data_IF_534907411536
#
_entry.id   IF_534907411536
#
_cell.length_a   1.000
_cell.length_b   1.000
_cell.length_c   1.000
_cell.angle_alpha   90.00
_cell.angle_beta   90.00
_cell.angle_gamma   90.00
#
_symmetry.space_group_name_H-M   'P 1'
#
loop_
_entity.id
_entity.type
_entity.pdbx_description
1 polymer ?
#
# COMPACT_ATOMS: atom_id res chain seq x y z
N UNK A 1 -15.29 -23.59 1.68
CA UNK A 1 -14.18 -22.48 2.58
C UNK A 1 -14.91 -21.14 3.11
N UNK A 2 -13.98 -20.98 4.74
CA UNK A 2 -15.03 -19.63 4.80
C UNK A 2 -14.76 -18.34 4.81
N UNK A 3 -12.90 -18.35 4.36
CA UNK A 3 -12.63 -16.87 4.10
C UNK A 3 -11.01 -17.68 4.40
N UNK A 4 -10.24 -17.08 2.48
CA UNK A 4 -9.42 -17.74 2.46
C UNK A 4 -8.66 -16.91 1.11
N UNK A 5 -7.29 -16.75 0.97
CA UNK A 5 -6.84 -16.09 -0.36
C UNK A 5 -6.58 -17.43 -1.53
N UNK A 6 -7.27 -16.87 -2.08
CA UNK A 6 -6.73 -17.58 -3.89
C UNK A 6 -5.27 -17.70 -4.19
N UNK A 7 -5.27 -18.57 -4.77
CA UNK A 7 -3.70 -19.01 -5.52
C UNK A 7 -3.01 -18.48 -6.35
N UNK A 8 -4.40 -17.84 -7.44
CA UNK A 8 -4.36 -17.77 -8.68
C UNK A 8 -5.60 -17.02 -10.03
N UNK A 9 -6.51 -16.17 -9.19
CA UNK A 9 -7.68 -16.09 -10.23
C UNK A 9 -7.46 -14.53 -10.18
N UNK A 10 -6.51 -13.50 -9.30
CA UNK A 10 -6.36 -12.30 -9.67
C UNK A 10 -4.84 -11.35 -8.86
N UNK A 11 -4.47 -12.09 -8.27
CA UNK A 11 -2.64 -11.77 -7.99
C UNK A 11 -2.61 -12.09 -6.44
N UNK A 12 -1.67 -12.17 -5.81
CA UNK A 12 -1.53 -12.58 -4.44
C UNK A 12 -2.04 -11.82 -3.74
N UNK A 13 -3.23 -12.22 -2.63
CA UNK A 13 -3.73 -11.18 -1.38
C UNK A 13 -5.73 -11.26 -2.30
N UNK A 14 -5.80 -12.15 -3.09
CA UNK A 14 -7.67 -11.82 -3.37
C UNK A 14 -8.02 -13.08 -2.42
N UNK A 15 -9.04 -12.98 -1.68
CA UNK A 15 -9.69 -13.44 -1.18
C UNK A 15 -11.12 -13.58 -1.48
N UNK A 16 -11.57 -14.59 -0.61
CA UNK A 16 -12.90 -15.33 -0.80
C UNK A 16 -13.56 -15.64 0.44
N UNK A 17 -15.06 -15.22 0.67
CA UNK A 17 -16.30 -15.90 1.66
C UNK A 17 -17.39 -16.97 0.79
N UNK A 18 -17.34 -18.27 1.31
CA UNK A 18 -18.64 -19.03 0.21
C UNK A 18 -19.73 -18.85 0.82
N UNK A 19 -20.01 -18.82 2.02
CA UNK A 19 -21.24 -19.75 2.61
C UNK A 19 -22.02 -18.92 3.69
N UNK A 20 -21.03 -17.59 4.52
CA UNK A 20 -21.91 -17.04 5.61
C UNK A 20 -21.09 -15.49 5.87
N UNK A 21 -21.71 -14.79 6.22
CA UNK A 21 -21.12 -13.62 6.78
C UNK A 21 -20.50 -14.07 7.93
N UNK A 22 -19.29 -13.60 7.98
CA UNK A 22 -18.04 -13.31 8.75
C UNK A 22 -17.83 -12.41 9.70
N UNK A 23 -17.23 -12.50 10.74
CA UNK A 23 -16.60 -10.84 11.04
C UNK A 23 -15.29 -11.30 10.61
N UNK A 24 -14.75 -10.09 10.67
CA UNK A 24 -12.91 -9.47 10.13
C UNK A 24 -12.23 -10.32 11.10
N UNK A 25 -12.52 -10.51 12.51
CA UNK A 25 -12.10 -11.23 13.53
C UNK A 25 -11.67 -12.99 13.19
N UNK A 26 -12.94 -13.37 13.00
CA UNK A 26 -13.15 -14.52 12.43
C UNK A 26 -12.64 -15.33 11.10
N UNK A 27 -12.22 -14.02 9.80
CA UNK A 27 -11.84 -13.85 8.79
C UNK A 27 -10.24 -14.18 8.97
N UNK A 28 -9.39 -12.85 9.92
CA UNK A 28 -7.91 -13.34 10.01
C UNK A 28 -7.49 -14.71 10.60
N UNK A 29 -8.15 -14.92 11.75
CA UNK A 29 -7.80 -16.45 12.33
C UNK A 29 -8.47 -17.49 11.44
N UNK A 30 -8.58 -17.50 10.67
CA UNK A 30 -8.83 -18.91 9.24
C UNK A 30 -7.76 -18.61 8.33
N UNK A 31 -6.76 -17.48 8.36
CA UNK A 31 -5.70 -17.52 7.72
C UNK A 31 -4.32 -18.25 8.22
N UNK A 32 -3.75 -18.88 7.74
CA UNK A 32 -2.47 -19.91 8.33
C UNK A 32 -1.68 -18.96 8.41
N UNK A 33 -1.07 -18.72 10.01
CA UNK A 33 0.57 -18.19 10.37
C UNK A 33 -0.39 -16.32 11.09
N UNK A 34 -1.81 -16.30 11.10
CA UNK A 34 -2.37 -15.17 11.48
C UNK A 34 -3.06 -15.20 12.48
N UNK A 35 -3.03 -15.13 13.67
CA UNK A 35 -4.15 -14.88 14.67
C UNK A 35 -4.41 -13.46 14.92
N UNK A 36 -6.12 -12.99 15.07
CA UNK A 36 -6.34 -12.37 15.45
C UNK A 36 -7.32 -12.60 17.34
N UNK A 37 -7.00 -11.63 18.03
CA UNK A 37 -7.84 -11.69 19.25
C UNK A 37 -8.21 -10.16 19.73
N UNK A 38 -9.07 -9.28 20.21
CA UNK A 38 -9.08 -7.88 21.25
C UNK A 38 -8.82 -8.52 22.70
N UNK A 39 -7.67 -8.05 23.16
CA UNK A 39 -7.28 -8.31 24.86
C UNK A 39 -7.70 -6.68 25.45
N UNK A 40 -8.78 -6.60 26.47
CA UNK A 40 -8.64 -5.05 27.01
C UNK A 40 -8.44 -3.80 26.64
N UNK A 41 -9.27 -3.91 25.03
CA UNK A 41 -9.66 -2.88 23.95
C UNK A 41 -8.74 -2.73 23.06
N UNK A 42 -7.63 -3.20 23.45
CA UNK A 42 -6.22 -3.35 22.53
C UNK A 42 -6.47 -4.55 21.35
N UNK A 43 -5.91 -4.27 20.38
CA UNK A 43 -5.71 -5.38 18.99
C UNK A 43 -4.60 -6.64 19.76
N UNK A 44 -4.61 -7.43 19.34
CA UNK A 44 -3.63 -8.56 19.53
C UNK A 44 -3.63 -9.14 18.31
N UNK A 45 -2.35 -9.37 17.21
CA UNK A 45 -2.16 -9.66 16.24
C UNK A 45 -0.73 -10.67 16.06
N UNK A 46 -1.18 -12.41 15.97
CA UNK A 46 -0.20 -13.20 15.75
C UNK A 46 0.30 -13.04 13.96
N UNK A 47 1.28 -13.11 13.92
CA UNK A 47 2.02 -13.55 12.50
C UNK A 47 3.22 -14.01 12.66
N UNK A 48 3.00 -15.09 11.64
CA UNK A 48 4.45 -16.09 11.59
C UNK A 48 5.29 -16.41 13.21
N UNK A 49 4.07 -16.31 13.85
CA UNK A 49 5.01 -16.96 15.40
C UNK A 49 5.39 -15.66 16.15
N UNK A 50 5.39 -14.30 15.66
CA UNK A 50 5.87 -13.34 16.33
C UNK A 50 4.05 -12.66 16.94
N UNK A 51 3.95 -12.47 17.78
CA UNK A 51 3.00 -11.45 18.43
C UNK A 51 2.98 -9.80 19.27
N UNK A 52 1.93 -9.29 17.96
CA UNK A 52 2.06 -7.97 18.27
C UNK A 52 0.64 -7.81 19.15
N UNK A 53 1.35 -6.45 20.25
CA UNK A 53 -0.30 -6.37 21.27
C UNK A 53 -0.12 -4.64 21.15
N UNK A 54 -1.24 -4.07 20.40
CA UNK A 54 -1.25 -2.51 20.56
C UNK A 54 -1.26 -2.06 22.34
N UNK A 55 -0.92 -0.94 22.17
CA UNK A 55 -0.33 -0.21 23.60
C UNK A 55 0.88 -0.52 24.09
N UNK A 56 1.32 -1.91 23.87
CA UNK A 56 2.33 -2.35 24.12
C UNK A 56 4.01 -1.06 23.50
N UNK A 57 4.78 -0.54 24.54
CA UNK A 57 5.55 0.18 23.86
C UNK A 57 6.26 -0.07 22.46
N UNK A 58 6.41 0.95 21.87
CA UNK A 58 6.67 1.03 20.44
C UNK A 58 6.06 0.00 19.62
N UNK A 59 4.76 -0.11 20.06
CA UNK A 59 3.82 -1.48 19.07
C UNK A 59 2.37 -0.33 18.55
N UNK A 60 1.87 -0.37 17.63
CA UNK A 60 0.82 0.65 16.96
C UNK A 60 0.06 0.04 15.95
N UNK A 61 -1.50 -0.91 16.51
CA UNK A 61 -1.99 -1.68 15.35
C UNK A 61 -3.43 -0.88 14.90
N UNK A 62 -3.15 -0.47 13.33
CA UNK A 62 -4.63 -0.31 13.12
C UNK A 62 -5.26 -1.00 11.79
N UNK A 63 -6.52 -1.25 12.08
CA UNK A 63 -7.29 -2.09 10.89
C UNK A 63 -8.34 -1.30 10.24
N UNK A 64 -8.47 -1.33 9.11
CA UNK A 64 -9.07 -0.46 7.71
C UNK A 64 -10.00 -1.53 6.89
N UNK A 65 -11.31 -0.83 6.74
CA UNK A 65 -12.01 -1.38 5.32
C UNK A 65 -11.20 -0.12 4.24
N UNK A 66 -11.25 -0.16 3.52
CA UNK A 66 -10.55 1.31 2.88
C UNK A 66 -10.22 1.88 3.63
N UNK A 67 -10.46 3.42 3.53
CA UNK A 67 -9.79 4.44 4.45
C UNK A 67 -11.09 4.61 6.43
N UNK A 68 -11.59 3.35 6.34
CA UNK A 68 -12.56 3.28 7.89
C UNK A 68 -11.71 2.44 8.73
N UNK A 69 -11.31 2.83 9.81
CA UNK A 69 -11.14 2.41 10.83
C UNK A 69 -12.19 1.77 11.77
N UNK A 70 -12.01 0.31 11.89
CA UNK A 70 -12.91 -0.86 11.76
C UNK A 70 -12.93 -1.17 13.25
N UNK A 71 -13.69 -2.12 13.58
CA UNK A 71 -13.72 -2.73 14.78
C UNK A 71 -14.11 -4.88 14.58
N UNK A 72 -12.52 -5.34 14.29
CA UNK A 72 -13.14 -6.33 13.59
C UNK A 72 -13.19 -7.48 14.48
N UNK A 73 -14.25 -7.18 15.69
CA UNK A 73 -14.60 -8.37 16.14
C UNK A 73 -16.74 -8.09 15.79
N UNK A 74 -16.54 -6.73 15.32
CA UNK A 74 -18.08 -6.18 14.79
C UNK A 74 -18.48 -6.10 13.68
N UNK A 75 -17.16 -5.76 12.63
CA UNK A 75 -17.18 -5.51 11.24
C UNK A 75 -17.66 -7.30 10.72
N UNK A 76 -18.66 -6.78 9.71
CA UNK A 76 -19.40 -8.12 9.36
C UNK A 76 -18.64 -7.89 7.78
N UNK A 77 -17.74 -9.21 7.16
CA UNK A 77 -17.04 -8.98 5.89
C UNK A 77 -18.04 -9.07 4.06
N UNK A 78 -17.68 -8.11 4.07
CA UNK A 78 -18.56 -8.04 2.41
C UNK A 78 -17.94 -8.57 1.42
N UNK A 79 -18.71 -9.01 0.50
CA UNK A 79 -17.86 -8.78 -0.86
C UNK A 79 -17.22 -7.64 -1.29
N UNK A 80 -15.75 -7.44 -1.82
CA UNK A 80 -15.15 -6.58 -2.05
C UNK A 80 -14.48 -5.53 -1.24
N UNK A 81 -14.86 -5.94 -0.46
CA UNK A 81 -13.91 -5.24 0.72
C UNK A 81 -12.92 -5.46 0.93
N UNK A 82 -11.74 -4.15 1.40
CA UNK A 82 -10.04 -4.17 1.11
C UNK A 82 -10.19 -3.96 2.41
N UNK A 83 -9.09 -4.76 3.20
CA UNK A 83 -8.91 -4.67 4.72
C UNK A 83 -7.41 -4.43 4.62
N UNK A 84 -7.30 -3.47 5.00
CA UNK A 84 -5.40 -2.99 5.80
C UNK A 84 -5.59 -3.33 7.23
N UNK A 85 -4.34 -4.13 7.37
CA UNK A 85 -3.80 -4.45 8.79
C UNK A 85 -2.44 -3.91 8.65
N UNK A 86 -2.45 -2.96 9.38
CA UNK A 86 -1.17 -1.97 9.97
C UNK A 86 -0.27 -2.53 10.99
N UNK A 87 0.61 -2.86 10.91
CA UNK A 87 1.66 -3.07 12.47
C UNK A 87 2.67 -2.18 12.10
N UNK A 88 2.75 -1.42 13.58
CA UNK A 88 4.42 -0.52 13.52
C UNK A 88 4.50 -0.91 14.56
N UNK A 89 6.00 -1.28 14.08
CA UNK A 89 6.91 -1.74 15.18
C UNK A 89 8.27 -1.01 15.20
N UNK A 90 8.51 0.05 16.31
CA UNK A 90 9.39 0.82 16.51
C UNK A 90 9.80 1.75 18.01
N UNK A 91 10.44 2.64 18.41
CA UNK A 91 10.33 3.48 19.08
C UNK A 91 9.42 4.63 18.29
N UNK A 92 8.39 5.40 18.74
CA UNK A 92 7.55 6.16 18.40
C UNK A 92 9.22 7.15 18.67
N UNK A 93 9.80 7.33 17.36
CA UNK A 93 11.00 8.79 17.22
C UNK A 93 10.07 10.00 17.50
N UNK A 94 10.09 10.53 19.09
CA UNK A 94 10.03 11.17 19.70
C UNK A 94 9.99 12.51 18.48
N UNK A 95 8.58 13.39 17.94
CA UNK A 95 8.48 14.03 16.95
C UNK A 95 9.35 15.10 16.74
N UNK A 96 10.59 15.13 16.13
CA UNK A 96 11.15 16.32 15.52
C UNK A 96 9.91 16.26 14.47
N UNK A 97 8.72 17.44 14.81
CA UNK A 97 7.92 17.81 14.39
C UNK A 97 8.09 18.48 12.30
N UNK A 98 9.08 17.52 11.87
CA UNK A 98 9.42 17.89 10.53
C UNK A 98 9.24 16.63 9.72
N UNK A 99 9.44 15.46 9.94
CA UNK A 99 9.76 14.45 9.54
C UNK A 99 8.58 13.52 9.56
N UNK A 100 7.72 13.07 8.47
CA UNK A 100 6.66 12.19 8.04
C UNK A 100 7.20 10.80 7.11
N UNK A 101 6.50 9.66 7.46
CA UNK A 101 7.26 8.91 6.72
C UNK A 101 5.97 7.64 6.43
N UNK A 102 5.95 6.87 5.67
CA UNK A 102 5.04 6.13 5.36
C UNK A 102 5.83 5.04 4.37
N UNK A 103 4.36 4.30 2.99
CA UNK A 103 4.68 3.41 2.39
C UNK A 103 3.99 3.51 1.30
N UNK A 104 4.85 2.89 0.26
CA UNK A 104 4.42 3.21 -1.25
C UNK A 104 4.71 2.11 -1.91
N UNK A 105 3.62 1.69 -2.68
CA UNK A 105 3.40 0.23 -3.46
C UNK A 105 3.41 0.90 -4.79
N UNK A 106 3.88 0.44 -6.01
CA UNK A 106 3.73 0.61 -7.51
C UNK A 106 4.10 -0.05 -8.32
N UNK A 107 2.95 -0.78 -9.14
CA UNK A 107 2.51 -1.57 -9.68
C UNK A 107 2.23 -1.07 -11.18
N UNK A 108 3.14 -1.63 -12.58
CA UNK A 108 3.44 -1.49 -13.62
C UNK A 108 2.49 -2.65 -14.12
N UNK A 109 1.64 -2.89 -14.95
CA UNK A 109 1.36 -4.59 -15.18
C UNK A 109 1.18 -5.33 -14.23
N UNK A 110 0.55 -5.28 -13.25
CA UNK A 110 1.37 -6.34 -12.00
C UNK A 110 2.59 -6.71 -11.91
N UNK A 111 3.29 -5.70 -12.52
CA UNK A 111 4.90 -5.82 -11.72
C UNK A 111 5.09 -5.09 -10.88
N UNK A 112 5.52 -4.86 -9.90
CA UNK A 112 6.11 -4.42 -8.21
C UNK A 112 7.60 -3.47 -8.68
N UNK A 113 7.51 -2.49 -8.74
CA UNK A 113 8.47 -1.22 -8.92
C UNK A 113 9.38 -1.67 -7.77
N UNK A 114 10.73 -1.84 -7.66
CA UNK A 114 11.62 -2.06 -6.70
C UNK A 114 12.57 -1.01 -6.39
N UNK A 115 12.02 -0.02 -5.10
CA UNK A 115 12.32 1.14 -4.51
C UNK A 115 13.60 0.97 -3.60
N UNK A 116 13.63 -0.59 -3.32
CA UNK A 116 15.30 -0.92 -2.61
C UNK A 116 16.28 -0.83 -3.85
N UNK A 117 16.34 -0.52 -5.13
CA UNK A 117 17.02 -0.54 -6.31
C UNK A 117 18.31 0.70 -6.04
N UNK A 118 19.41 0.77 -6.27
CA UNK A 118 20.47 2.07 -5.96
C UNK A 118 19.93 3.19 -7.00
N UNK A 119 19.14 3.06 -7.92
CA UNK A 119 18.61 4.23 -8.86
C UNK A 119 17.39 5.38 -7.98
N UNK A 120 16.51 4.46 -6.89
CA UNK A 120 15.63 5.50 -6.42
C UNK A 120 16.27 5.38 -5.04
N UNK A 121 17.49 4.87 -4.19
CA UNK A 121 17.90 5.14 -3.54
C UNK A 121 19.23 6.36 -3.22
N UNK A 122 19.18 6.79 -4.65
CA UNK A 122 20.08 8.30 -4.91
C UNK A 122 19.01 9.10 -5.40
N UNK A 123 18.03 8.75 -6.26
CA UNK A 123 17.25 9.83 -6.64
C UNK A 123 16.49 10.98 -5.55
N UNK A 124 16.26 10.26 -4.55
CA UNK A 124 15.94 11.06 -3.28
C UNK A 124 16.99 12.44 -2.87
N UNK A 125 15.69 13.42 -2.71
CA UNK A 125 16.41 15.12 -2.06
C UNK A 125 16.68 14.43 -0.62
N UNK A 126 17.73 15.80 0.12
CA UNK A 126 17.24 15.82 1.46
C UNK A 126 16.56 15.79 2.32
N UNK A 127 15.34 16.36 1.27
CA UNK A 127 13.93 16.48 1.59
C UNK A 127 13.00 15.51 1.74
N UNK A 128 13.50 14.06 0.42
CA UNK A 128 12.50 13.01 0.29
C UNK A 128 13.65 11.46 0.05
N UNK A 129 13.13 10.84 0.67
CA UNK A 129 13.85 9.17 0.48
C UNK A 129 13.21 7.95 0.99
N UNK A 130 13.75 6.96 -0.45
CA UNK A 130 12.84 5.76 0.05
C UNK A 130 13.84 5.40 1.13
N UNK A 131 13.17 5.06 2.22
CA UNK A 131 13.90 4.09 3.20
C UNK A 131 13.83 2.60 3.00
N UNK A 132 15.15 2.18 3.45
CA UNK A 132 15.29 0.74 3.26
C UNK A 132 13.93 0.13 3.99
N UNK A 133 13.46 -0.87 2.94
CA UNK A 133 12.05 -1.46 3.48
C UNK A 133 11.63 -2.54 3.14
N UNK A 134 11.11 -3.60 3.49
CA UNK A 134 10.92 -5.09 3.50
C UNK A 134 9.44 -5.05 2.16
N UNK A 135 9.90 -5.63 0.95
CA UNK A 135 8.85 -6.23 -0.02
C UNK A 135 8.01 -6.93 0.10
N UNK A 136 6.76 -6.15 0.38
CA UNK A 136 6.11 -5.70 -1.22
C UNK A 136 5.87 -4.30 -0.21
N UNK A 137 6.04 -3.54 0.51
CA UNK A 137 5.93 -2.05 0.21
C UNK A 137 7.80 -1.17 0.63
N UNK A 138 7.24 -0.41 0.09
CA UNK A 138 8.32 0.44 0.49
C UNK A 138 8.59 2.10 1.33
N UNK A 139 9.55 1.60 1.98
CA UNK A 139 9.01 2.67 3.15
C UNK A 139 9.97 4.21 2.38
N UNK A 140 8.94 5.14 2.57
CA UNK A 140 9.54 6.81 2.59
C UNK A 140 9.68 7.60 3.67
N UNK A 141 10.41 8.37 3.85
CA UNK A 141 10.85 9.43 4.81
C UNK A 141 10.51 10.91 3.95
N UNK A 142 9.81 12.13 4.82
CA UNK A 142 10.00 13.11 4.20
C UNK A 142 10.75 14.13 5.38
N UNK A 143 11.26 14.86 5.03
CA UNK A 143 11.66 15.99 6.19
C UNK A 143 11.58 17.63 6.23
N UNK A 144 10.80 18.47 7.00
CA UNK A 144 10.62 19.79 6.62
C UNK A 144 9.33 20.25 6.04
N UNK A 145 8.66 20.67 5.22
CA UNK A 145 7.85 21.18 4.59
C UNK A 145 7.09 19.86 3.67
N UNK A 146 5.71 19.59 3.72
CA UNK A 146 5.05 18.38 3.07
C UNK A 146 5.41 18.83 1.63
N UNK A 147 5.42 17.85 1.04
CA UNK A 147 5.70 17.72 -0.84
C UNK A 147 3.93 16.78 -0.70
N UNK A 148 3.64 17.13 -2.48
CA UNK A 148 3.00 16.50 -3.14
C UNK A 148 3.18 14.84 -3.74
N UNK A 149 2.53 13.93 -4.35
CA UNK A 149 2.88 12.94 -4.89
C UNK A 149 3.55 13.22 -6.00
N UNK A 150 2.98 13.85 -6.71
CA UNK A 150 3.60 14.78 -8.25
C UNK A 150 4.79 14.52 -7.76
N UNK A 151 5.68 15.73 -6.94
CA UNK A 151 7.01 16.08 -6.91
C UNK A 151 7.46 14.75 -6.09
N UNK A 152 6.80 13.97 -5.75
CA UNK A 152 7.82 12.42 -5.75
C UNK A 152 8.17 12.17 -6.80
N UNK A 153 7.21 11.81 -7.60
CA UNK A 153 7.08 11.01 -8.76
C UNK A 153 8.18 11.99 -9.56
N UNK A 154 8.44 13.65 -10.07
CA UNK A 154 9.77 13.72 -10.34
C UNK A 154 10.54 14.25 -9.73
N UNK A 155 10.98 13.60 -8.86
CA UNK A 155 12.11 13.17 -8.17
C UNK A 155 12.95 11.59 -8.49
N UNK A 156 11.30 11.01 -9.08
CA UNK A 156 11.91 9.35 -9.93
C UNK A 156 12.64 9.39 -11.12
N UNK A 157 14.25 8.45 -11.19
CA UNK A 157 14.59 8.52 -12.30
C UNK A 157 14.06 8.21 -13.47
N UNK A 158 13.23 7.22 -13.42
CA UNK A 158 12.42 6.87 -14.54
C UNK A 158 11.23 6.79 -14.33
N UNK A 159 10.17 7.67 -13.44
CA UNK A 159 9.09 7.74 -14.15
C UNK A 159 8.66 9.25 -13.58
N UNK A 160 7.54 9.68 -14.53
CA UNK A 160 6.83 11.44 -14.40
C UNK A 160 5.86 11.48 -14.21
N UNK A 161 5.05 11.65 -13.61
CA UNK A 161 3.33 12.21 -13.59
C UNK A 161 2.89 13.21 -14.12
N UNK A 162 1.90 13.33 -14.55
CA UNK A 162 1.10 14.30 -15.64
C UNK A 162 -0.41 13.85 -14.90
N UNK A 163 -1.18 15.10 -14.74
CA UNK A 163 -2.75 15.25 -14.89
C UNK A 163 -3.27 15.86 -15.96
N UNK A 164 -2.52 16.44 -16.60
CA UNK A 164 -2.99 17.41 -17.87
C UNK A 164 -4.02 16.69 -18.79
N UNK A 165 -5.33 16.59 -18.26
CA UNK A 165 -6.66 15.79 -19.31
C UNK A 165 -6.43 14.30 -18.63
N UNK A 166 -6.52 13.90 -16.94
CA UNK A 166 -6.39 12.45 -16.91
C UNK A 166 -4.71 12.14 -16.45
N UNK A 167 -4.71 11.31 -15.53
CA UNK A 167 -3.51 10.65 -15.26
C UNK A 167 -2.74 10.09 -16.11
N UNK A 168 -1.61 10.33 -16.14
CA UNK A 168 -0.56 10.09 -17.20
C UNK A 168 0.86 9.53 -16.38
N UNK A 169 1.35 8.45 -16.64
CA UNK A 169 2.34 8.24 -16.21
C UNK A 169 3.48 7.41 -17.24
N UNK A 170 4.39 7.99 -17.27
CA UNK A 170 5.78 7.29 -17.85
C UNK A 170 6.00 6.65 -17.02
N UNK A 171 6.73 5.65 -17.73
CA UNK A 171 7.80 4.99 -17.28
C UNK A 171 8.86 4.17 -18.20
N UNK A 172 10.21 5.20 -17.76
CA UNK A 172 11.22 5.38 -18.77
C UNK A 172 12.14 3.67 -18.35
N UNK A 173 12.10 2.94 -19.01
CA UNK A 173 13.07 1.59 -18.40
C UNK A 173 13.78 0.58 -19.80
N UNK A 174 14.41 0.16 -19.10
CA UNK A 174 15.32 -1.21 -20.14
C UNK A 174 14.23 -2.31 -20.83
N UNK A 175 13.16 -2.18 -20.09
CA UNK A 175 12.53 -3.92 -19.74
C UNK A 175 10.77 -3.72 -20.99
N UNK A 176 10.32 -4.66 -20.91
CA UNK A 176 9.17 -4.17 -21.39
C UNK A 176 7.63 -4.02 -21.01
N UNK A 177 8.12 -3.18 -20.06
CA UNK A 177 6.68 -2.22 -18.91
C UNK A 177 7.19 -0.99 -19.49
N UNK A 178 8.52 -0.50 -20.29
CA UNK A 178 8.85 0.75 -20.83
C UNK A 178 7.91 1.66 -21.42
N UNK A 179 6.77 2.93 -21.14
CA UNK A 179 5.81 3.40 -21.62
C UNK A 179 4.91 4.71 -21.41
N UNK A 180 4.29 4.96 -21.99
CA UNK A 180 3.35 6.47 -21.73
C UNK A 180 1.65 5.94 -20.74
N UNK A 181 1.78 5.34 -19.79
CA UNK A 181 0.14 5.36 -19.62
C UNK A 181 -0.75 6.06 -19.23
N UNK A 182 -1.84 6.17 -20.10
CA UNK A 182 -3.02 7.33 -19.52
C UNK A 182 -4.02 6.12 -19.53
N UNK A 183 -4.47 7.25 -18.46
CA UNK A 183 -6.08 6.75 -17.95
C UNK A 183 -7.33 6.95 -18.79
N UNK A 184 -6.94 7.84 -20.15
CA UNK A 184 -8.24 8.17 -21.27
C UNK A 184 -8.23 6.98 -22.25
N UNK A 185 -6.73 5.85 -22.66
CA UNK A 185 -6.73 5.19 -23.78
C UNK A 185 -7.28 4.02 -22.83
N UNK A 186 -8.45 3.48 -24.09
CA UNK A 186 -8.98 2.52 -24.09
C UNK A 186 -8.25 1.51 -23.86
N UNK A 187 -8.28 0.29 -22.28
CA UNK A 187 -7.27 -0.89 -22.01
C UNK A 187 -6.89 -0.12 -20.87
N UNK A 188 -6.68 1.17 -20.48
CA UNK A 188 -5.69 1.74 -19.60
C UNK A 188 -6.45 2.14 -18.30
N UNK A 189 -6.04 0.85 -17.26
CA UNK A 189 -6.23 2.02 -15.76
C UNK A 189 -5.33 2.56 -15.45
N UNK A 190 -5.21 3.38 -14.57
CA UNK A 190 -4.09 4.14 -13.54
C UNK A 190 -5.34 4.21 -12.73
N UNK A 191 -5.06 3.88 -11.12
CA UNK A 191 -5.33 4.23 -10.06
C UNK A 191 -4.19 4.20 -9.29
N UNK A 192 -4.46 5.41 -8.02
CA UNK A 192 -3.76 6.31 -7.45
C UNK A 192 -4.74 6.41 -6.23
N UNK A 193 -3.84 6.03 -4.84
CA UNK A 193 -4.86 5.88 -3.62
C UNK A 193 -3.94 5.60 -2.74
N UNK A 194 -4.87 6.67 -1.79
CA UNK A 194 -3.87 6.45 -0.24
C UNK A 194 -5.15 5.52 0.61
N UNK A 195 -4.57 4.31 0.64
CA UNK A 195 -5.06 2.80 0.93
C UNK A 195 -5.67 2.80 0.06
N UNK A 196 -7.77 3.33 0.14
CA UNK A 196 -8.44 2.96 -0.74
C UNK A 196 -9.15 4.36 -1.33
N UNK A 197 -8.92 5.25 -0.93
CA UNK A 197 -8.98 6.78 -1.44
C UNK A 197 -8.55 7.46 -2.81
N UNK A 198 -9.51 7.28 -3.99
CA UNK A 198 -8.34 7.79 -4.99
C UNK A 198 -8.13 9.36 -4.85
N UNK A 199 -6.82 9.42 -4.95
CA UNK A 199 -5.98 10.94 -4.24
C UNK A 199 -5.46 12.06 -6.06
N UNK A 200 -5.55 13.22 -5.86
CA UNK A 200 -5.30 13.75 -6.69
C UNK A 200 -3.24 14.08 -6.58
N UNK A 201 -2.32 13.39 -7.01
CA UNK A 201 -1.05 13.52 -6.86
C UNK A 201 -0.65 15.11 -6.92
N UNK A 202 -1.41 15.39 -7.39
CA UNK A 202 -0.94 16.81 -7.94
C UNK A 202 -1.14 18.54 -6.81
N UNK A 203 -1.78 17.55 -5.90
CA UNK A 203 -2.70 18.16 -4.52
C UNK A 203 -2.31 17.57 -3.02
N UNK A 204 -2.62 16.38 -3.31
CA UNK A 204 -1.94 15.38 -2.03
C UNK A 204 -0.85 15.49 -1.74
N UNK A 205 -0.79 16.65 -0.47
CA UNK A 205 0.27 16.30 0.76
C UNK A 205 0.54 15.10 1.18
N UNK A 206 1.47 14.42 1.18
CA UNK A 206 2.13 13.44 2.14
C UNK A 206 2.17 13.45 3.86
N UNK A 207 1.54 12.21 4.32
CA UNK A 207 1.25 12.60 5.82
C UNK A 207 2.25 11.67 6.13
N UNK A 208 2.29 11.69 7.43
CA UNK A 208 2.84 10.68 8.58
C UNK A 208 2.25 9.39 8.45
N UNK A 209 2.81 8.15 8.46
CA UNK A 209 2.26 6.69 8.20
C UNK A 209 1.28 6.44 6.56
N UNK A 210 0.64 7.64 6.04
CA UNK A 210 0.50 7.01 4.75
C UNK A 210 1.14 6.13 3.97
N UNK A 211 -0.20 5.11 3.55
CA UNK A 211 0.02 3.95 2.60
C UNK A 211 -0.58 4.06 1.32
N UNK A 212 0.31 4.29 0.56
CA UNK A 212 0.12 4.83 -1.01
C UNK A 212 0.07 3.93 -2.26
N UNK A 213 -0.56 3.47 -2.62
CA UNK A 213 -0.72 2.76 -3.96
C UNK A 213 -0.96 3.39 -5.13
N UNK A 214 -0.15 2.84 -6.15
CA UNK A 214 -0.24 3.27 -7.61
C UNK A 214 -0.11 2.23 -8.40
N UNK A 215 -1.57 2.22 -9.16
CA UNK A 215 -1.43 0.81 -9.98
C UNK A 215 -1.73 1.49 -11.41
N UNK A 216 -0.91 0.90 -12.31
CA UNK A 216 -1.16 1.27 -13.45
C UNK A 216 -1.29 -0.43 -14.30
N UNK A 217 -2.42 -0.35 -14.61
CA UNK A 217 -2.86 -1.74 -15.86
C UNK A 217 -2.94 -1.32 -17.45
N UNK A 218 -2.69 -1.73 -18.48
CA UNK A 218 -2.93 -1.51 -19.64
C UNK A 218 -2.95 -3.29 -20.13
N UNK A 219 -3.89 -3.31 -20.81
CA UNK A 219 -4.18 -4.57 -21.98
C UNK A 219 -3.12 -4.73 -23.22
N UNK A 220 -2.30 -3.85 -23.43
CA UNK A 220 -0.98 -3.48 -24.82
C UNK A 220 0.12 -3.62 -24.12
N UNK A 221 0.09 -4.10 -22.67
CA UNK A 221 1.34 -4.98 -22.04
C UNK A 221 1.51 -6.03 -21.72
N UNK A 222 2.87 -6.71 -22.52
CA UNK A 222 2.20 -8.15 -22.26
C UNK A 222 2.11 -8.94 -21.17
N UNK A 223 0.58 -10.19 -21.52
CA UNK A 223 0.20 -10.96 -19.93
C UNK A 223 1.33 -11.51 -18.84
N UNK A 224 0.91 -10.97 -17.46
CA UNK A 224 1.73 -11.24 -16.46
C UNK A 224 1.20 -12.62 -16.12
N UNK A 225 0.46 -13.20 -17.06
CA UNK A 225 0.48 -14.75 -15.82
C UNK A 225 1.54 -15.74 -16.27
N UNK A 226 2.12 -15.98 -14.98
CA UNK A 226 2.85 -16.77 -14.46
C UNK A 226 3.00 -17.13 -13.09
#
# INVERSE_FOLDING_TARGET
MYFHFHKSAHGPNEWSNEKKVITLERGLNLLPGISYKKQGGNHVIGYDGTTYQDGRSGVDITIHERTEEIDPTKYEVQHADQYWVHISTGRKSGTSGDTRSGLLMFDINNRRLDFTASKYQRAGTKQFQFANSNPPYYGWTNTGEPITLAEVFDQLPDISYSNRGGHTIKYSSSDRYDGIYKSRMSGTEISIRQRATDIDPTSYQLQDGDILWVYVHTDAAPDNEH
#
